data_IF_991848062319
#
_entry.id   IF_991848062319
#
_cell.length_a   1.000
_cell.length_b   1.000
_cell.length_c   1.000
_cell.angle_alpha   90.00
_cell.angle_beta   90.00
_cell.angle_gamma   90.00
#
_symmetry.space_group_name_H-M   'P 1'
#
loop_
_entity.id
_entity.type
_entity.pdbx_description
1 polymer ?
#
# COMPACT_ATOMS: atom_id res chain seq x y z
N UNK A 1 -6.19 -5.42 -14.98
CA UNK A 1 -5.13 -5.41 -14.37
C UNK A 1 -5.44 -6.08 -12.55
N UNK A 2 -3.68 -6.24 -12.55
CA UNK A 2 -3.42 -7.85 -11.61
C UNK A 2 -2.09 -6.27 -10.42
N UNK A 3 -2.01 -7.13 -9.31
CA UNK A 3 -1.25 -6.67 -8.29
C UNK A 3 -0.18 -7.80 -7.93
N UNK A 4 0.56 -7.59 -7.31
CA UNK A 4 1.40 -8.51 -6.91
C UNK A 4 0.71 -9.03 -5.84
N UNK A 5 1.24 -10.48 -4.86
CA UNK A 5 2.22 -11.27 -5.82
C UNK A 5 1.51 -11.85 -7.12
N UNK A 6 0.62 -11.97 -7.43
CA UNK A 6 -0.10 -12.14 -8.63
C UNK A 6 0.87 -12.03 -9.71
N UNK A 7 0.71 -10.84 -10.16
CA UNK A 7 1.63 -10.47 -11.33
C UNK A 7 2.98 -11.25 -11.09
N UNK A 8 4.20 -10.99 -9.95
CA UNK A 8 5.38 -12.01 -10.06
C UNK A 8 4.39 -13.28 -10.49
N UNK A 9 3.35 -14.01 -9.88
CA UNK A 9 3.06 -15.37 -10.00
C UNK A 9 2.86 -15.64 -11.42
N UNK A 10 2.42 -14.68 -12.45
CA UNK A 10 1.64 -14.47 -13.59
C UNK A 10 3.32 -14.13 -14.63
N UNK A 11 3.82 -13.93 -14.12
CA UNK A 11 5.44 -13.38 -15.15
C UNK A 11 6.12 -14.75 -14.99
N UNK A 12 6.24 -15.51 -13.86
CA UNK A 12 7.31 -16.61 -13.12
C UNK A 12 6.50 -17.93 -13.85
N UNK A 13 5.35 -18.12 -13.52
CA UNK A 13 4.19 -19.32 -14.39
C UNK A 13 4.10 -19.30 -15.63
N UNK A 14 3.76 -18.00 -16.31
CA UNK A 14 3.29 -18.27 -17.82
C UNK A 14 4.38 -17.24 -18.76
N UNK A 15 5.24 -16.83 -18.13
CA UNK A 15 6.21 -15.65 -19.11
C UNK A 15 5.11 -14.97 -19.25
N UNK A 16 4.51 -14.53 -18.44
CA UNK A 16 3.41 -12.86 -18.97
C UNK A 16 4.73 -11.79 -18.74
N UNK A 17 4.04 -10.55 -19.70
CA UNK A 17 4.90 -9.89 -19.73
C UNK A 17 4.00 -8.19 -19.30
N UNK A 18 4.71 -7.35 -18.46
CA UNK A 18 3.97 -5.75 -18.34
C UNK A 18 3.69 -5.12 -19.57
N UNK A 19 2.74 -4.87 -20.04
CA UNK A 19 2.43 -4.33 -21.25
C UNK A 19 1.88 -2.63 -20.78
N UNK A 20 1.55 -2.11 -19.13
CA UNK A 20 1.76 -0.82 -18.63
C UNK A 20 1.50 -1.08 -17.25
N UNK A 21 1.97 -0.48 -16.80
CA UNK A 21 2.53 -0.04 -15.78
C UNK A 21 2.09 1.31 -15.06
N UNK A 22 1.68 2.02 -13.67
CA UNK A 22 1.57 2.91 -12.92
C UNK A 22 2.40 4.03 -13.40
N UNK A 23 3.69 3.58 -14.21
CA UNK A 23 4.76 4.72 -14.39
C UNK A 23 5.07 5.19 -15.40
N UNK A 24 5.63 6.43 -15.88
CA UNK A 24 5.62 7.56 -14.57
C UNK A 24 4.47 8.49 -14.62
N UNK A 25 3.75 8.64 -13.82
CA UNK A 25 3.14 9.63 -13.49
C UNK A 25 1.96 9.45 -13.92
N UNK A 26 0.77 8.21 -13.88
CA UNK A 26 -0.44 8.18 -13.81
C UNK A 26 -0.82 8.29 -12.49
N UNK A 27 0.50 7.34 -11.46
CA UNK A 27 -0.33 6.82 -10.31
C UNK A 27 0.62 6.89 -9.42
N UNK A 28 0.32 7.31 -8.26
CA UNK A 28 1.15 6.89 -6.62
C UNK A 28 1.58 5.63 -5.99
N UNK A 29 0.72 4.84 -6.48
CA UNK A 29 -0.17 3.67 -5.94
C UNK A 29 0.06 4.15 -4.33
N UNK A 30 -0.26 5.11 -3.55
CA UNK A 30 -0.13 4.62 -2.06
C UNK A 30 -1.06 3.45 -1.51
N UNK A 31 -0.55 3.27 -0.66
CA UNK A 31 -0.98 2.26 0.73
C UNK A 31 -1.78 2.90 1.41
N UNK A 32 -2.88 2.68 1.85
CA UNK A 32 -3.28 3.63 3.64
C UNK A 32 -3.64 2.52 4.66
N UNK A 33 -3.57 2.95 5.67
CA UNK A 33 -4.33 2.64 6.80
C UNK A 33 -5.24 2.75 7.06
N UNK A 34 -6.36 2.40 7.41
CA UNK A 34 -8.21 3.06 7.88
C UNK A 34 -8.20 2.63 9.41
N UNK A 35 -8.83 3.57 9.79
CA UNK A 35 -9.26 3.60 11.47
C UNK A 35 -10.42 3.92 11.80
N UNK A 36 -11.29 4.08 12.25
CA UNK A 36 -12.60 4.16 12.65
C UNK A 36 -11.97 5.17 13.81
N UNK A 37 -12.84 6.84 14.00
CA UNK A 37 -12.03 8.05 13.73
C UNK A 37 -11.92 8.23 15.22
N UNK A 38 -13.03 7.58 15.76
CA UNK A 38 -13.46 7.43 17.53
C UNK A 38 -11.88 6.68 18.09
N UNK A 39 -11.64 5.41 17.53
CA UNK A 39 -10.81 4.51 17.98
C UNK A 39 -8.97 5.27 17.66
N UNK A 40 -9.19 5.94 16.48
CA UNK A 40 -7.52 6.34 16.31
C UNK A 40 -7.49 8.00 17.40
N UNK A 41 -8.49 8.56 17.55
CA UNK A 41 -8.53 9.40 18.55
C UNK A 41 -8.31 9.80 20.01
N UNK A 42 -9.13 8.47 20.44
CA UNK A 42 -9.02 7.96 21.83
C UNK A 42 -7.38 6.76 21.97
N UNK A 43 -6.87 6.29 21.82
CA UNK A 43 -6.09 5.41 21.56
C UNK A 43 -4.96 5.69 20.75
N UNK A 44 -4.48 6.89 20.85
CA UNK A 44 -3.22 7.61 19.68
C UNK A 44 -1.98 6.56 20.35
N UNK A 45 -1.49 5.95 21.15
CA UNK A 45 -0.47 5.23 21.92
C UNK A 45 -0.57 3.92 20.53
N UNK A 46 -1.53 3.06 20.49
CA UNK A 46 -1.43 2.58 20.14
C UNK A 46 -1.72 2.68 18.26
N UNK A 47 -1.68 3.50 17.85
CA UNK A 47 -1.79 3.97 16.37
C UNK A 47 0.16 4.47 16.18
N UNK A 48 0.30 4.91 17.00
CA UNK A 48 1.94 4.98 17.55
C UNK A 48 2.77 3.79 17.30
N UNK A 49 2.37 2.79 18.37
CA UNK A 49 3.22 1.42 18.45
C UNK A 49 2.82 0.63 17.03
N UNK A 50 1.60 0.59 16.45
CA UNK A 50 1.81 -0.03 15.09
C UNK A 50 2.43 1.06 14.21
N UNK A 51 2.44 2.33 14.30
CA UNK A 51 3.52 2.91 12.84
C UNK A 51 4.71 2.19 13.12
N UNK A 52 4.97 2.67 14.48
CA UNK A 52 7.15 2.34 14.49
C UNK A 52 7.09 1.11 14.34
N UNK A 53 6.09 -0.37 14.80
CA UNK A 53 6.56 -1.58 14.22
C UNK A 53 6.19 -1.79 13.10
N UNK A 54 5.70 -1.43 12.16
CA UNK A 54 5.07 -1.06 10.90
C UNK A 54 6.42 -1.07 9.84
N UNK A 55 7.30 0.38 10.68
CA UNK A 55 8.63 0.83 10.11
C UNK A 55 9.72 -0.26 10.30
N UNK A 56 9.69 -0.73 11.84
CA UNK A 56 10.59 -1.97 12.23
C UNK A 56 10.65 -2.81 11.43
N UNK A 57 9.69 -3.41 11.04
CA UNK A 57 9.45 -4.81 10.30
C UNK A 57 9.55 -4.29 8.84
N UNK A 58 9.08 -3.22 8.11
CA UNK A 58 9.52 -3.01 6.98
C UNK A 58 11.32 -3.03 6.64
N UNK A 59 12.28 -2.23 7.35
CA UNK A 59 13.15 -2.38 7.58
C UNK A 59 13.96 -3.67 7.36
N UNK A 60 13.45 -4.61 8.59
CA UNK A 60 13.78 -5.92 8.52
C UNK A 60 13.46 -6.62 7.30
N UNK A 61 12.50 -6.34 7.16
CA UNK A 61 12.19 -7.18 5.88
C UNK A 61 12.69 -7.21 4.30
N UNK A 62 13.16 -5.42 4.10
CA UNK A 62 13.72 -4.40 2.76
C UNK A 62 15.36 -5.57 2.98
N UNK A 63 15.76 -5.66 4.18
CA UNK A 63 17.46 -6.38 4.70
C UNK A 63 17.24 -7.47 4.53
N UNK A 64 16.07 -8.49 4.49
CA UNK A 64 16.28 -9.50 4.96
C UNK A 64 15.40 -10.57 3.51
N UNK A 65 14.89 -10.16 2.16
CA UNK A 65 13.94 -10.04 1.76
C UNK A 65 13.66 -11.72 1.56
N UNK A 66 14.87 -12.58 1.55
CA UNK A 66 14.60 -14.03 1.10
C UNK A 66 14.15 -14.48 2.40
N UNK A 67 14.52 -14.17 3.27
CA UNK A 67 14.11 -15.15 4.73
C UNK A 67 12.56 -14.54 4.50
N UNK A 68 12.49 -12.98 4.36
CA UNK A 68 11.10 -12.99 4.87
C UNK A 68 10.08 -13.45 3.61
N UNK A 69 10.63 -13.73 2.77
CA UNK A 69 9.57 -14.58 1.55
C UNK A 69 9.77 -16.08 2.15
N UNK A 70 10.83 -16.98 2.79
CA UNK A 70 10.44 -18.15 3.10
C UNK A 70 9.45 -18.06 4.20
N UNK A 71 9.28 -16.98 5.25
CA UNK A 71 8.17 -17.04 6.20
C UNK A 71 6.98 -16.64 5.77
N UNK A 72 6.80 -15.70 4.64
CA UNK A 72 5.97 -15.08 4.02
C UNK A 72 4.93 -16.24 2.72
N UNK A 73 5.94 -16.92 2.06
CA UNK A 73 5.19 -18.18 0.78
C UNK A 73 3.97 -19.21 1.13
N UNK A 74 4.75 -19.62 2.56
CA UNK A 74 3.41 -21.03 2.85
C UNK A 74 2.25 -20.15 3.47
N UNK A 75 2.50 -18.89 3.93
CA UNK A 75 1.01 -18.41 4.06
C UNK A 75 0.05 -18.07 2.90
N UNK A 76 0.65 -17.64 1.74
CA UNK A 76 -0.10 -17.24 0.62
C UNK A 76 -0.03 -18.06 -0.25
N UNK A 77 0.55 -19.89 -0.11
CA UNK A 77 0.22 -20.69 -0.85
C UNK A 77 1.04 -20.55 -2.11
N UNK A 78 2.21 -19.67 -1.86
CA UNK A 78 3.03 -19.32 -3.52
C UNK A 78 4.76 -19.79 -3.04
N UNK A 79 4.81 -19.89 -4.22
CA UNK A 79 6.62 -20.26 -4.29
C UNK A 79 7.48 -19.01 -3.36
N UNK A 80 8.45 -19.42 -3.04
CA UNK A 80 9.30 -18.32 -2.32
C UNK A 80 9.70 -17.46 -3.32
N UNK A 81 10.65 -17.56 -4.23
CA UNK A 81 11.27 -16.46 -4.90
C UNK A 81 9.91 -15.84 -5.80
N UNK A 82 8.43 -16.19 -6.35
CA UNK A 82 7.38 -15.63 -6.66
C UNK A 82 7.39 -14.15 -5.50
N UNK A 83 7.40 -14.56 -4.12
CA UNK A 83 6.97 -14.26 -2.92
C UNK A 83 7.99 -13.06 -2.87
N UNK A 84 9.60 -13.24 -2.96
CA UNK A 84 10.36 -12.68 -3.16
C UNK A 84 10.60 -11.26 -4.29
N UNK A 85 10.20 -12.14 -5.23
CA UNK A 85 9.88 -11.19 -6.15
C UNK A 85 9.33 -9.64 -6.06
N UNK A 86 7.92 -9.94 -5.52
CA UNK A 86 6.77 -9.19 -5.02
C UNK A 86 7.50 -8.40 -3.68
N UNK A 87 7.69 -8.61 -2.83
CA UNK A 87 8.76 -8.00 -1.80
C UNK A 87 9.92 -6.66 -2.34
N UNK A 88 10.46 -7.62 -3.06
CA UNK A 88 10.97 -6.49 -3.87
C UNK A 88 10.61 -4.80 -4.81
N UNK A 89 9.39 -4.82 -4.94
CA UNK A 89 8.60 -4.16 -5.65
C UNK A 89 7.91 -3.33 -4.57
N UNK A 90 7.82 -3.84 -3.82
CA UNK A 90 6.60 -3.81 -2.21
C UNK A 90 7.81 -2.34 -1.33
N UNK A 91 7.06 -0.86 -1.49
CA UNK A 91 7.42 -0.43 -0.62
C UNK A 91 7.17 -0.50 1.28
N UNK A 92 8.01 -0.38 1.93
CA UNK A 92 7.59 -0.60 3.63
C UNK A 92 7.67 0.41 4.71
N UNK A 93 7.68 1.67 3.72
CA UNK A 93 7.65 2.88 4.72
C UNK A 93 6.23 3.77 4.98
N UNK A 94 5.68 3.36 5.98
CA UNK A 94 4.87 3.22 6.72
C UNK A 94 4.73 4.95 7.47
N UNK A 95 4.34 5.89 7.06
CA UNK A 95 4.14 7.55 7.63
C UNK A 95 2.73 8.21 7.75
N UNK A 96 3.24 8.91 8.33
CA UNK A 96 1.57 9.98 8.91
C UNK A 96 1.23 10.27 6.73
N UNK A 97 0.19 10.87 6.35
CA UNK A 97 -0.35 11.64 5.26
C UNK A 97 -0.02 12.84 5.84
N UNK A 98 0.64 13.13 4.33
CA UNK A 98 1.00 14.26 4.27
C UNK A 98 0.07 15.56 3.12
N UNK A 99 -0.16 16.89 3.11
CA UNK A 99 -0.85 16.93 2.13
C UNK A 99 -0.71 17.00 0.39
N UNK A 100 0.34 16.36 0.49
CA UNK A 100 0.93 16.14 -1.11
C UNK A 100 0.24 14.90 -0.98
N UNK A 101 0.00 13.92 -0.49
CA UNK A 101 -0.95 12.57 -0.33
C UNK A 101 -2.18 12.64 -0.26
N UNK A 102 -2.33 13.60 0.35
CA UNK A 102 -3.89 13.81 0.51
C UNK A 102 -4.80 13.67 -1.00
N UNK A 103 -3.58 15.12 -1.53
CA UNK A 103 -3.75 15.83 -3.00
C UNK A 103 -4.04 14.28 -4.09
N UNK A 104 -3.34 13.66 -3.78
CA UNK A 104 -3.04 12.66 -4.92
C UNK A 104 -4.43 11.84 -4.77
N UNK A 105 -4.65 11.48 -3.61
CA UNK A 105 -5.76 10.21 -3.34
C UNK A 105 -7.22 11.36 -3.81
N UNK A 106 -7.56 12.92 -3.43
CA UNK A 106 -8.14 13.23 -4.13
C UNK A 106 -8.52 13.45 -5.46
N UNK A 107 -7.26 13.81 -5.96
CA UNK A 107 -7.28 13.49 -7.80
C UNK A 107 -7.62 12.27 -8.21
N UNK A 108 -7.62 10.92 -7.40
CA UNK A 108 -8.36 9.88 -7.51
C UNK A 108 -9.63 9.81 -7.82
N UNK A 109 -9.82 10.63 -6.59
CA UNK A 109 -11.49 10.60 -6.01
C UNK A 109 -12.33 11.53 -7.22
N UNK A 110 -11.34 12.66 -7.16
CA UNK A 110 -12.20 13.36 -8.60
C UNK A 110 -12.67 12.70 -9.81
N UNK A 111 -11.34 11.88 -9.92
CA UNK A 111 -11.89 10.87 -11.75
C UNK A 111 -12.60 10.37 -11.13
N UNK A 112 -12.86 9.44 -10.58
CA UNK A 112 -14.00 8.75 -10.20
C UNK A 112 -15.11 9.25 -10.24
N UNK A 113 -15.20 10.23 -9.91
CA UNK A 113 -16.40 11.09 -9.50
C UNK A 113 -17.10 11.73 -11.19
N UNK A 114 -15.87 11.99 -11.88
CA UNK A 114 -16.00 12.77 -12.94
C UNK A 114 -16.42 11.80 -14.25
N UNK A 115 -15.99 10.51 -13.95
CA UNK A 115 -16.22 9.25 -15.05
C UNK A 115 -17.13 8.34 -14.36
N UNK A 116 -18.36 9.17 -13.36
CA UNK A 116 -19.52 8.65 -12.41
C UNK A 116 -19.37 6.94 -12.12
N UNK A 117 -17.85 6.31 -11.92
CA UNK A 117 -17.62 5.68 -11.13
C UNK A 117 -18.15 5.35 -9.67
N UNK A 118 -18.09 6.76 -9.34
CA UNK A 118 -18.91 6.49 -8.08
C UNK A 118 -19.91 7.71 -7.84
N UNK A 119 -21.05 8.07 -7.29
CA UNK A 119 -22.33 8.65 -7.00
C UNK A 119 -21.91 9.96 -6.50
N UNK A 120 -21.18 10.09 -5.32
CA UNK A 120 -20.86 11.45 -5.17
C UNK A 120 -19.46 11.75 -4.86
N UNK A 121 -19.51 12.87 -5.14
CA UNK A 121 -18.08 13.42 -4.73
C UNK A 121 -17.39 13.20 -3.18
N UNK A 122 -16.01 13.08 -3.21
CA UNK A 122 -15.57 12.87 -1.81
C UNK A 122 -14.45 13.59 -1.30
N UNK A 123 -14.34 14.22 -0.85
CA UNK A 123 -13.37 15.09 -0.02
C UNK A 123 -12.40 14.43 0.90
N UNK A 124 -11.16 14.06 0.64
CA UNK A 124 -10.35 12.90 1.11
C UNK A 124 -10.08 13.78 2.59
N UNK A 125 -9.62 15.33 2.69
CA UNK A 125 -9.61 16.03 3.74
C UNK A 125 -9.89 15.58 4.73
N UNK A 126 -11.24 15.27 4.80
CA UNK A 126 -12.47 15.17 5.45
C UNK A 126 -11.95 13.49 6.60
N UNK A 127 -11.17 12.82 5.84
CA UNK A 127 -11.26 11.46 6.03
C UNK A 127 -9.30 11.54 6.80
N UNK A 128 -8.68 12.46 6.49
CA UNK A 128 -7.59 12.59 7.50
C UNK A 128 -7.53 12.97 8.47
N UNK A 129 -6.81 12.15 9.14
CA UNK A 129 -6.25 12.41 10.60
C UNK A 129 -5.27 13.20 11.02
N UNK A 130 -5.05 14.31 11.39
CA UNK A 130 -4.06 14.61 11.01
C UNK A 130 -2.77 14.31 12.45
N UNK A 131 -1.67 14.01 12.05
CA UNK A 131 -0.98 13.38 12.77
C UNK A 131 -0.94 14.78 14.15
N UNK A 132 -0.87 14.20 15.04
CA UNK A 132 -0.45 15.09 16.20
C UNK A 132 0.79 15.31 16.35
N UNK A 133 1.45 16.61 16.66
CA UNK A 133 2.89 16.77 16.83
C UNK A 133 3.39 15.77 17.77
#
# INVERSE_FOLDING_TARGET
MIWDPFQAAAEKATGARVLADGTPGVVSNYQYYLGERGFVKNNPKVIEALFEDSVAQGIWLKKNLRQAAELIAPLQGLPVDVVELALRRYEFNVKPITPEVAADQQRIADTFYALKLIPKPIKVSDAVVAAQP
#
